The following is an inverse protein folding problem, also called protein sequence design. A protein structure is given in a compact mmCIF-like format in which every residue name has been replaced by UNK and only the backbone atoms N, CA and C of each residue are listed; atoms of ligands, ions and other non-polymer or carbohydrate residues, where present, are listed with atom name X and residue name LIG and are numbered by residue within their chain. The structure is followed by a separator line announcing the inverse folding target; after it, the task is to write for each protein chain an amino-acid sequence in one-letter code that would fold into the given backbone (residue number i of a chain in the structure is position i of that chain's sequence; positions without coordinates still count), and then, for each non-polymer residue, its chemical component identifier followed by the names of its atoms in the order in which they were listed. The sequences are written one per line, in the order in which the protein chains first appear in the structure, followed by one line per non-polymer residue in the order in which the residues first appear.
data_IF_865573047674
#
_entry.id   IF_865573047674
#
_cell.length_a   1.000
_cell.length_b   1.000
_cell.length_c   1.000
_cell.angle_alpha   90.00
_cell.angle_beta   90.00
_cell.angle_gamma   90.00
#
_symmetry.space_group_name_H-M   'P 1'
#
loop_
_entity.id
_entity.type
_entity.pdbx_description
1 polymer ?
#
# COMPACT_ATOMS: atom_id res chain seq x y z
N UNK A 1 17.71 4.07 9.86
CA UNK A 1 17.79 3.13 9.02
C UNK A 1 17.57 2.43 7.51
N UNK A 2 17.01 3.17 6.68
CA UNK A 2 17.61 3.37 4.92
C UNK A 2 18.84 3.61 4.60
N UNK A 3 19.78 4.52 5.19
CA UNK A 3 21.28 4.56 5.48
C UNK A 3 21.93 3.37 5.91
N UNK A 4 21.40 2.94 7.18
CA UNK A 4 22.53 1.65 7.61
C UNK A 4 22.30 0.49 6.81
N UNK A 5 20.99 0.07 6.34
CA UNK A 5 20.90 -0.62 5.20
C UNK A 5 21.84 -0.45 3.91
N UNK A 6 21.98 0.49 3.17
CA UNK A 6 23.07 1.15 2.16
C UNK A 6 24.52 0.88 2.75
N UNK A 7 24.71 2.07 3.53
CA UNK A 7 26.44 2.12 3.47
C UNK A 7 26.51 0.72 4.74
N UNK A 8 25.92 0.20 5.19
CA UNK A 8 26.27 -1.19 6.42
C UNK A 8 26.24 -0.26 7.70
N UNK A 9 26.64 -0.59 8.55
CA UNK A 9 27.48 0.19 10.61
C UNK A 9 28.16 -1.12 10.64
N UNK A 10 28.79 -0.05 11.27
CA UNK A 10 29.85 -0.93 12.29
C UNK A 10 29.45 -0.93 14.02
N UNK A 11 29.84 -1.59 14.71
CA UNK A 11 29.35 -1.87 15.76
C UNK A 11 29.51 -0.42 17.00
N UNK A 12 28.24 -0.58 17.90
CA UNK A 12 28.35 0.70 18.65
C UNK A 12 27.82 1.99 17.69
N UNK A 13 27.63 1.87 16.16
CA UNK A 13 27.24 3.13 15.66
C UNK A 13 25.92 3.70 16.13
N UNK A 14 25.25 2.59 16.36
CA UNK A 14 23.62 3.19 16.86
C UNK A 14 23.05 1.88 18.40
N UNK A 15 22.18 2.29 19.02
CA UNK A 15 21.64 1.53 20.21
C UNK A 15 21.02 0.12 18.97
N UNK A 16 21.65 -0.87 19.54
CA UNK A 16 21.37 -2.16 19.23
C UNK A 16 22.05 -2.09 17.81
N UNK A 17 23.13 -1.65 17.42
CA UNK A 17 24.31 -2.45 16.54
C UNK A 17 25.47 -3.12 17.35
N UNK A 18 25.08 -4.40 17.52
CA UNK A 18 25.36 -5.26 17.98
C UNK A 18 26.78 -5.78 17.44
N UNK A 19 26.96 -5.67 16.24
CA UNK A 19 28.29 -6.46 15.55
C UNK A 19 27.71 -5.37 14.19
N UNK A 20 29.04 -5.66 13.47
CA UNK A 20 29.20 -5.24 12.00
C UNK A 20 28.42 -5.58 10.85
N UNK A 21 27.98 -5.06 10.02
CA UNK A 21 26.88 -5.03 8.82
C UNK A 21 27.58 -4.67 7.80
N UNK A 22 27.85 -5.54 7.16
CA UNK A 22 27.66 -5.13 5.66
C UNK A 22 26.40 -4.47 4.82
N UNK A 23 26.31 -2.79 3.99
CA UNK A 23 25.60 -2.70 3.53
C UNK A 23 25.58 -3.03 1.90
N UNK A 24 23.84 -2.60 1.05
CA UNK A 24 23.60 -3.42 -0.04
C UNK A 24 24.92 -3.13 -0.90
N UNK A 25 25.59 -1.50 -0.94
CA UNK A 25 26.63 -1.22 -1.76
C UNK A 25 28.20 -1.83 -1.62
N UNK A 26 28.16 -2.85 -0.42
CA UNK A 26 29.45 -3.35 -0.21
C UNK A 26 29.07 -4.93 -0.90
N UNK A 27 28.08 -5.41 -0.79
CA UNK A 27 27.30 -6.80 -1.16
C UNK A 27 26.83 -6.47 -2.27
N UNK A 28 26.91 -5.34 -3.26
CA UNK A 28 26.19 -5.45 -4.53
C UNK A 28 27.93 -5.30 -5.57
N UNK A 29 29.18 -5.15 -4.78
CA UNK A 29 30.09 -4.90 -5.62
C UNK A 29 30.70 -6.12 -6.82
N UNK A 30 30.69 -5.06 -7.88
CA UNK A 30 30.93 -5.84 -9.22
C UNK A 30 29.33 -6.25 -10.04
N UNK A 31 28.28 -5.51 -9.29
CA UNK A 31 27.00 -5.96 -9.43
C UNK A 31 26.16 -4.42 -9.81
N UNK A 32 24.94 -4.24 -10.00
CA UNK A 32 23.42 -3.36 -9.45
C UNK A 32 23.29 -3.37 -8.65
N UNK A 33 22.88 -2.36 -8.72
CA UNK A 33 22.18 -1.38 -7.68
C UNK A 33 21.06 -0.88 -7.85
N UNK A 34 19.59 -1.39 -7.46
CA UNK A 34 18.52 -0.66 -7.76
C UNK A 34 18.11 0.47 -6.57
N UNK A 35 18.15 2.11 -7.21
CA UNK A 35 17.76 2.85 -6.12
C UNK A 35 16.37 3.20 -6.30
N UNK A 36 14.96 2.73 -6.33
CA UNK A 36 14.08 3.51 -6.06
C UNK A 36 13.37 5.09 -5.02
N UNK A 37 13.17 5.88 -5.63
CA UNK A 37 12.55 6.81 -4.90
C UNK A 37 13.71 7.74 -4.18
N UNK A 38 14.69 7.73 -5.36
CA UNK A 38 16.02 8.86 -4.83
C UNK A 38 15.90 10.11 -4.77
N UNK A 39 14.42 10.45 -4.72
CA UNK A 39 13.86 12.11 -4.48
C UNK A 39 13.30 12.68 -3.07
N UNK A 40 13.26 11.17 -2.70
CA UNK A 40 12.99 11.06 -0.52
C UNK A 40 14.58 10.98 -0.17
N UNK A 41 15.36 10.98 -0.49
CA UNK A 41 16.85 10.83 -0.03
C UNK A 41 16.78 12.05 1.12
N UNK A 42 17.43 11.89 2.05
CA UNK A 42 17.76 13.19 2.96
C UNK A 42 19.12 13.70 2.71
N UNK A 43 19.19 15.03 2.87
CA UNK A 43 20.45 15.67 2.29
C UNK A 43 21.84 14.91 2.67
N UNK A 44 21.60 14.20 3.67
CA UNK A 44 22.83 13.42 4.30
C UNK A 44 23.38 12.49 3.26
N UNK A 45 21.96 11.45 2.98
CA UNK A 45 22.41 10.49 2.19
C UNK A 45 22.47 10.91 0.44
N UNK A 46 22.14 11.78 0.15
CA UNK A 46 22.74 12.44 -1.03
C UNK A 46 23.85 12.77 -1.17
N UNK A 47 24.79 13.28 -0.02
CA UNK A 47 25.72 13.39 0.07
C UNK A 47 26.73 11.86 -0.22
N UNK A 48 26.01 11.19 0.40
CA UNK A 48 27.20 9.91 0.24
C UNK A 48 26.72 8.99 -0.53
N UNK A 49 25.51 9.59 -1.39
CA UNK A 49 25.55 8.74 -2.53
C UNK A 49 26.33 9.43 -3.51
N UNK A 50 26.51 10.59 -3.58
CA UNK A 50 27.41 11.51 -4.22
C UNK A 50 28.97 10.76 -4.26
N UNK A 51 29.12 10.92 -3.13
CA UNK A 51 30.47 9.77 -3.30
C UNK A 51 30.98 8.21 -3.69
N UNK A 52 29.86 7.44 -3.63
CA UNK A 52 29.88 6.49 -4.59
C UNK A 52 29.82 6.70 -5.79
N UNK A 53 29.36 7.56 -6.58
CA UNK A 53 29.38 7.61 -7.70
C UNK A 53 30.31 8.55 -8.21
N UNK A 54 30.70 9.39 -7.55
CA UNK A 54 32.10 10.09 -8.00
C UNK A 54 33.61 9.25 -7.74
N UNK A 55 33.51 8.80 -6.55
CA UNK A 55 34.78 8.05 -5.97
C UNK A 55 34.83 6.91 -5.84
N UNK A 56 33.19 5.99 -6.09
CA UNK A 56 33.46 4.19 -6.10
C UNK A 56 33.93 4.43 -4.57
N UNK A 57 33.76 5.14 -3.54
CA UNK A 57 33.81 4.90 -1.79
C UNK A 57 32.26 4.95 -1.53
N UNK A 58 32.89 3.93 -0.15
CA UNK A 58 31.69 4.26 0.67
C UNK A 58 32.23 3.48 2.47
N UNK A 59 31.65 4.60 3.29
CA UNK A 59 32.04 4.29 4.33
C UNK A 59 30.98 4.12 5.43
N UNK A 60 31.17 2.86 5.81
CA UNK A 60 29.50 2.25 7.14
C UNK A 60 29.22 3.35 8.13
N UNK A 61 28.14 3.60 8.55
CA UNK A 61 27.67 4.13 9.54
C UNK A 61 28.68 3.81 10.81
N UNK A 62 29.18 5.34 12.07
CA UNK A 62 30.24 4.96 12.63
C UNK A 62 31.65 4.58 12.35
N UNK A 63 31.64 4.16 10.87
CA UNK A 63 32.75 3.88 10.57
C UNK A 63 33.99 5.20 10.19
N UNK A 64 35.11 4.58 10.50
CA UNK A 64 35.96 5.62 9.89
C UNK A 64 36.90 5.05 8.45
N UNK A 65 36.59 3.55 8.42
CA UNK A 65 36.99 2.85 7.14
C UNK A 65 36.43 3.15 5.59
N UNK A 66 37.65 3.80 4.48
CA UNK A 66 37.02 3.69 3.57
C UNK A 66 36.88 2.71 2.68
N UNK A 67 35.53 2.01 2.18
CA UNK A 67 35.85 1.16 1.20
C UNK A 67 35.45 1.01 -0.42
N UNK A 68 36.40 0.81 -0.71
CA UNK A 68 36.43 0.68 -2.60
C UNK A 68 35.29 -0.10 -3.48
N UNK A 69 34.46 0.51 -3.72
CA UNK A 69 33.06 -0.55 -4.59
C UNK A 69 33.03 0.30 -5.69
N UNK A 70 32.77 -1.23 -7.06
CA UNK A 70 32.24 -0.56 -8.50
C UNK A 70 30.95 -1.17 -8.74
N UNK A 71 30.06 -0.47 -8.61
CA UNK A 71 28.31 -0.30 -9.01
C UNK A 71 28.12 0.00 -9.86
N UNK A 72 27.37 -0.67 -10.75
CA UNK A 72 26.54 0.16 -11.63
C UNK A 72 24.97 0.45 -10.92
N UNK A 73 24.47 2.01 -11.43
CA UNK A 73 23.54 2.35 -10.17
C UNK A 73 22.48 2.00 -11.47
N UNK A 74 21.19 2.14 -10.99
CA UNK A 74 19.97 2.74 -11.85
C UNK A 74 19.11 2.96 -10.41
N UNK A 75 18.67 4.26 -11.07
CA UNK A 75 17.33 4.85 -9.73
C UNK A 75 16.11 5.24 -11.16
N UNK A 76 15.39 5.66 -10.07
CA UNK A 76 13.81 5.60 -10.09
C UNK A 76 13.51 6.58 -9.11
N UNK A 77 12.58 7.28 -9.66
CA UNK A 77 11.67 8.52 -9.24
C UNK A 77 10.32 8.67 -9.54
N UNK A 78 9.58 9.01 -8.88
CA UNK A 78 7.73 9.53 -9.18
C UNK A 78 7.64 10.71 -8.70
N UNK A 79 9.27 12.04 -8.50
CA UNK A 79 9.20 13.18 -8.39
C UNK A 79 9.86 13.79 -9.93
N UNK A 80 9.71 14.65 -9.82
CA UNK A 80 10.29 15.82 -10.63
C UNK A 80 11.54 16.00 -9.73
N UNK A 81 12.40 15.60 -10.06
CA UNK A 81 14.24 16.02 -9.51
C UNK A 81 14.04 17.23 -9.91
N UNK A 82 14.11 17.58 -11.11
CA UNK A 82 14.49 19.05 -11.46
C UNK A 82 14.40 20.31 -10.62
N UNK A 83 12.60 20.03 -10.50
CA UNK A 83 12.23 21.13 -9.66
C UNK A 83 12.63 20.67 -8.18
N UNK A 84 12.96 19.66 -7.78
CA UNK A 84 13.69 19.40 -6.49
C UNK A 84 14.88 20.20 -6.08
N UNK A 85 15.74 20.23 -7.10
CA UNK A 85 17.30 21.13 -7.33
C UNK A 85 17.11 22.61 -7.53
N UNK A 86 15.70 22.75 -8.19
CA UNK A 86 15.67 24.59 -8.26
C UNK A 86 14.90 24.40 -6.70
N UNK A 87 14.44 23.97 -6.18
CA UNK A 87 13.54 24.42 -4.48
C UNK A 87 14.38 24.14 -3.53
N UNK A 88 16.07 23.48 -3.63
CA UNK A 88 17.23 23.28 -3.07
C UNK A 88 17.02 21.96 -1.74
N UNK A 89 15.96 21.41 -2.20
CA UNK A 89 16.35 20.25 -1.21
C UNK A 89 16.69 19.02 -2.04
N UNK A 90 17.03 19.32 -3.27
CA UNK A 90 18.09 17.75 -3.74
C UNK A 90 19.58 18.58 -4.60
N UNK A 91 20.58 18.36 -4.25
CA UNK A 91 21.65 18.86 -4.82
C UNK A 91 21.84 18.73 -6.16
N UNK A 92 22.18 19.71 -6.55
CA UNK A 92 22.60 19.89 -8.42
C UNK A 92 23.68 18.72 -9.02
N UNK A 93 24.39 18.62 -7.81
CA UNK A 93 25.62 17.70 -8.50
C UNK A 93 25.10 16.31 -8.45
N UNK A 94 24.50 15.99 -7.90
CA UNK A 94 23.78 14.46 -7.23
C UNK A 94 22.71 14.28 -8.67
N UNK A 95 22.43 15.15 -9.37
CA UNK A 95 21.35 15.12 -10.08
C UNK A 95 21.78 15.26 -11.28
N UNK A 96 22.75 15.50 -11.67
CA UNK A 96 23.76 15.20 -12.91
C UNK A 96 24.40 14.04 -13.19
N UNK A 97 24.75 13.47 -11.69
CA UNK A 97 25.57 12.42 -12.18
C UNK A 97 24.52 11.55 -12.05
N UNK A 98 23.25 11.03 -11.65
CA UNK A 98 22.40 10.11 -12.21
C UNK A 98 21.70 10.21 -13.16
N UNK A 99 21.34 11.81 -13.67
CA UNK A 99 20.58 12.37 -14.44
C UNK A 99 21.70 11.38 -16.15
N UNK A 100 22.94 10.47 -16.00
CA UNK A 100 23.04 10.44 -17.77
C UNK A 100 22.40 10.05 -18.35
N UNK A 101 21.73 8.96 -18.20
CA UNK A 101 20.53 7.98 -19.33
C UNK A 101 18.98 8.27 -18.44
N UNK A 102 18.27 9.14 -19.08
CA UNK A 102 17.04 9.09 -18.45
C UNK A 102 16.17 8.40 -19.05
N UNK A 103 15.39 7.54 -18.69
CA UNK A 103 14.15 6.79 -19.49
C UNK A 103 12.57 7.43 -18.56
N UNK A 104 11.91 8.03 -19.11
CA UNK A 104 10.52 8.64 -19.20
C UNK A 104 9.28 7.08 -18.86
N UNK A 105 9.13 6.66 -17.88
CA UNK A 105 8.12 5.88 -17.61
C UNK A 105 6.89 6.72 -18.55
N UNK A 106 5.72 5.84 -19.16
CA UNK A 106 4.65 6.76 -19.77
C UNK A 106 3.33 5.93 -18.70
N UNK A 107 2.65 6.56 -18.52
CA UNK A 107 1.75 6.17 -17.35
C UNK A 107 0.74 5.74 -18.32
N UNK A 108 -0.27 4.63 -17.33
CA UNK A 108 -1.03 3.86 -18.13
C UNK A 108 -2.33 4.07 -19.22
N UNK A 109 -2.53 5.31 -18.85
CA UNK A 109 -3.57 6.21 -19.84
C UNK A 109 -3.01 6.57 -21.25
N UNK A 110 -1.38 6.66 -21.21
CA UNK A 110 -0.94 7.37 -22.42
C UNK A 110 -0.05 5.69 -23.47
N UNK A 111 -0.27 4.71 -22.31
CA UNK A 111 -0.21 3.21 -23.33
C UNK A 111 -1.20 2.56 -23.95
N UNK A 112 -2.40 3.36 -24.73
CA UNK A 112 -3.79 2.63 -24.72
C UNK A 112 -3.52 1.56 -25.88
N UNK A 113 -4.20 0.32 -25.43
CA UNK A 113 -4.04 -0.70 -25.84
C UNK A 113 -3.69 -1.96 -24.84
N UNK A 114 -2.53 -1.44 -23.59
CA UNK A 114 -1.64 -2.54 -22.81
C UNK A 114 -2.77 -2.87 -21.96
N UNK A 115 -4.06 -1.89 -21.03
CA UNK A 115 -5.14 -2.23 -20.49
C UNK A 115 -5.60 -4.27 -20.53
N UNK A 116 -5.92 -4.63 -21.65
CA UNK A 116 -6.55 -5.76 -22.03
C UNK A 116 -5.70 -6.75 -22.09
N UNK A 117 -4.55 -6.59 -22.35
CA UNK A 117 -2.91 -7.36 -22.52
C UNK A 117 -2.49 -8.11 -20.51
N UNK A 118 -2.69 -6.89 -19.88
CA UNK A 118 -2.50 -6.42 -18.59
C UNK A 118 -3.08 -7.48 -17.70
N UNK A 119 -4.67 -7.22 -18.07
CA UNK A 119 -5.94 -7.37 -17.22
C UNK A 119 -5.42 -9.34 -17.83
N UNK A 120 -5.19 -9.79 -19.02
CA UNK A 120 -5.13 -11.39 -19.52
C UNK A 120 -4.08 -11.98 -18.43
N UNK A 121 -2.54 -10.80 -18.13
CA UNK A 121 -1.45 -11.49 -17.64
C UNK A 121 -2.40 -11.36 -16.09
N UNK A 122 -2.83 -10.92 -15.61
CA UNK A 122 -3.07 -10.73 -13.66
C UNK A 122 -3.99 -12.06 -13.67
N UNK A 123 -5.19 -12.07 -14.30
CA UNK A 123 -5.91 -13.75 -14.51
C UNK A 123 -4.99 -14.82 -14.83
N UNK A 124 -3.90 -14.87 -15.72
CA UNK A 124 -3.30 -15.72 -16.07
C UNK A 124 -2.17 -16.64 -14.64
N UNK A 125 -1.86 -14.77 -14.21
CA UNK A 125 -1.11 -15.31 -13.04
C UNK A 125 -1.67 -15.56 -11.43
N UNK A 126 -3.09 -15.27 -11.37
CA UNK A 126 -4.19 -16.23 -10.32
C UNK A 126 -4.02 -17.71 -10.69
N UNK A 127 -4.64 -18.24 -11.80
CA UNK A 127 -4.86 -19.16 -12.86
C UNK A 127 -3.65 -20.39 -12.27
N UNK A 128 -2.11 -19.70 -12.31
CA UNK A 128 -0.66 -20.20 -12.00
C UNK A 128 -0.68 -20.85 -10.94
N UNK A 129 -1.32 -19.90 -10.10
CA UNK A 129 -1.18 -20.01 -8.16
C UNK A 129 -2.26 -20.91 -8.19
N UNK A 130 -3.10 -21.36 -9.29
CA UNK A 130 -4.07 -22.82 -8.39
C UNK A 130 -5.30 -21.98 -8.73
N UNK A 131 -6.07 -21.04 -8.37
CA UNK A 131 -6.94 -20.36 -8.36
C UNK A 131 -8.14 -20.56 -10.07
N UNK A 132 -8.96 -20.45 -9.33
CA UNK A 132 -10.03 -20.55 -10.93
C UNK A 132 -9.88 -20.06 -12.14
N UNK A 133 -9.69 -20.19 -13.19
CA UNK A 133 -9.68 -19.48 -14.24
C UNK A 133 -10.88 -18.61 -14.20
N UNK A 134 -10.97 -17.00 -14.90
CA UNK A 134 -11.45 -16.34 -14.49
C UNK A 134 -11.22 -15.60 -16.26
N UNK A 135 -12.41 -15.12 -16.81
CA UNK A 135 -12.56 -14.37 -18.25
C UNK A 135 -13.69 -13.19 -17.60
N UNK A 136 -12.89 -12.06 -19.26
CA UNK A 136 -12.83 -10.86 -18.69
C UNK A 136 -14.32 -10.83 -19.43
N UNK A 137 -15.92 -9.95 -19.11
CA UNK A 137 -16.98 -9.74 -20.25
C UNK A 137 -16.19 -8.72 -21.07
N UNK A 138 -16.92 -8.25 -22.14
CA UNK A 138 -16.85 -7.23 -23.39
C UNK A 138 -17.14 -5.56 -22.90
N UNK A 139 -17.67 -5.49 -22.33
CA UNK A 139 -18.21 -4.86 -21.63
C UNK A 139 -17.50 -4.35 -20.50
N UNK A 140 -16.92 -5.73 -19.29
CA UNK A 140 -15.97 -4.95 -18.59
C UNK A 140 -14.56 -4.37 -18.89
N UNK A 141 -14.38 -5.28 -19.91
CA UNK A 141 -13.47 -4.79 -21.08
C UNK A 141 -13.15 -3.25 -21.54
N UNK A 142 -14.31 -2.92 -21.54
CA UNK A 142 -14.97 -1.49 -22.32
C UNK A 142 -14.52 -0.32 -20.98
N UNK A 143 -15.20 -0.74 -19.89
CA UNK A 143 -15.02 0.03 -18.94
C UNK A 143 -13.64 0.15 -18.44
N UNK A 144 -12.55 -0.71 -18.17
CA UNK A 144 -10.89 -0.93 -18.28
C UNK A 144 -10.67 0.12 -18.48
N UNK A 145 -10.80 -0.38 -20.19
CA UNK A 145 -10.17 0.62 -21.42
C UNK A 145 -10.64 2.27 -21.16
N UNK A 146 -11.79 2.64 -20.27
CA UNK A 146 -12.34 4.00 -20.60
C UNK A 146 -11.55 4.77 -19.79
N UNK A 147 -11.21 4.04 -18.38
CA UNK A 147 -10.83 4.38 -16.89
C UNK A 147 -9.52 5.11 -17.39
N UNK A 148 -8.52 5.88 -16.59
CA UNK A 148 -7.61 6.70 -16.41
C UNK A 148 -6.62 6.03 -15.71
N UNK A 149 -6.54 5.38 -14.85
CA UNK A 149 -5.74 4.55 -14.21
C UNK A 149 -4.60 5.56 -13.51
N UNK A 150 -5.54 6.62 -12.22
CA UNK A 150 -4.35 7.16 -11.57
C UNK A 150 -3.65 6.52 -11.18
N UNK A 151 -3.50 5.03 -10.46
CA UNK A 151 -2.86 4.38 -9.76
C UNK A 151 -2.16 3.48 -10.63
N UNK A 152 -2.41 4.14 -11.98
CA UNK A 152 -1.25 2.94 -12.74
C UNK A 152 -1.87 1.13 -12.91
N UNK A 153 -1.23 0.41 -13.31
CA UNK A 153 -0.76 -0.70 -13.49
C UNK A 153 -1.06 -1.59 -11.64
N UNK A 154 -1.21 -0.61 -10.84
CA UNK A 154 -1.20 -1.47 -9.43
C UNK A 154 -2.34 -1.73 -8.69
N UNK A 155 -3.53 0.34 -8.88
CA UNK A 155 -4.36 0.07 -9.70
C UNK A 155 -5.56 -0.85 -10.11
N UNK A 156 -4.32 -0.97 -11.57
CA UNK A 156 -5.80 -2.24 -12.45
C UNK A 156 -5.36 -3.67 -11.76
N UNK A 157 -3.99 -4.01 -11.20
CA UNK A 157 -4.02 -5.49 -10.56
C UNK A 157 -5.08 -5.20 -9.40
N UNK A 158 -5.33 -4.24 -9.06
CA UNK A 158 -5.97 -4.83 -7.30
C UNK A 158 -7.46 -4.25 -7.85
N UNK A 159 -7.89 -3.88 -8.76
CA UNK A 159 -9.29 -3.62 -9.19
C UNK A 159 -9.94 -5.07 -10.13
N UNK A 160 -8.44 -5.77 -10.57
CA UNK A 160 -8.88 -7.17 -11.29
C UNK A 160 -8.91 -8.04 -10.24
N UNK A 161 -8.03 -8.25 -9.16
CA UNK A 161 -8.30 -9.16 -8.00
C UNK A 161 -9.38 -9.41 -7.19
N UNK A 162 -9.91 -7.81 -6.87
CA UNK A 162 -11.51 -7.41 -6.24
C UNK A 162 -12.18 -8.00 -7.29
N UNK A 163 -12.59 -7.72 -8.89
CA UNK A 163 -13.08 -7.83 -9.70
C UNK A 163 -13.26 -9.20 -9.60
N UNK A 164 -12.50 -10.23 -10.03
CA UNK A 164 -12.42 -12.00 -9.36
C UNK A 164 -12.79 -12.41 -8.47
N UNK A 165 -12.81 -11.61 -7.22
CA UNK A 165 -13.55 -12.02 -5.67
C UNK A 165 -14.90 -11.75 -5.81
N UNK A 166 -15.54 -10.42 -6.75
CA UNK A 166 -16.70 -10.22 -6.56
C UNK A 166 -17.81 -11.21 -7.66
N UNK A 167 -17.02 -11.50 -8.71
CA UNK A 167 -17.78 -11.76 -9.84
C UNK A 167 -18.37 -13.14 -9.42
N UNK A 168 -19.86 -13.29 -9.81
CA UNK A 168 -20.75 -14.59 -10.09
C UNK A 168 -19.75 -15.42 -10.79
N UNK A 169 -19.80 -16.63 -9.99
CA UNK A 169 -18.79 -17.51 -11.04
C UNK A 169 -17.77 -17.40 -11.74
N UNK A 170 -17.19 -17.82 -13.31
CA UNK A 170 -15.52 -17.69 -13.55
C UNK A 170 -15.54 -16.62 -14.75
N UNK A 171 -16.64 -15.88 -14.64
CA UNK A 171 -16.77 -14.45 -15.47
C UNK A 171 -17.08 -13.27 -14.82
N UNK A 172 -15.68 -12.11 -14.73
CA UNK A 172 -15.60 -10.98 -14.25
C UNK A 172 -16.98 -9.70 -15.25
N UNK A 173 -18.00 -9.40 -14.99
CA UNK A 173 -19.37 -8.49 -15.22
C UNK A 173 -18.43 -7.07 -14.69
N UNK A 174 -19.47 -6.18 -15.39
CA UNK A 174 -19.19 -4.75 -15.26
C UNK A 174 -19.48 -4.74 -13.92
N UNK A 175 -20.60 -5.45 -13.25
CA UNK A 175 -21.08 -5.30 -11.91
C UNK A 175 -19.99 -5.26 -10.91
N UNK A 176 -19.27 -6.22 -10.83
CA UNK A 176 -17.31 -6.39 -10.35
C UNK A 176 -16.62 -5.44 -10.79
N UNK A 177 -16.61 -4.26 -11.56
CA UNK A 177 -15.83 -3.86 -11.94
C UNK A 177 -15.92 -2.45 -11.10
N UNK A 178 -15.17 -2.16 -9.80
CA UNK A 178 -15.02 -1.16 -8.75
C UNK A 178 -14.13 -0.57 -9.05
N UNK A 179 -14.16 1.16 -9.31
CA UNK A 179 -13.56 1.81 -9.73
C UNK A 179 -13.40 2.92 -8.68
N UNK A 180 -12.21 3.82 -8.25
CA UNK A 180 -11.90 4.31 -7.23
C UNK A 180 -12.45 6.33 -7.81
N UNK A 181 -13.48 6.28 -8.06
CA UNK A 181 -13.75 7.50 -8.13
C UNK A 181 -14.63 8.41 -7.33
N UNK A 182 -13.78 8.89 -5.98
CA UNK A 182 -14.87 9.04 -5.18
C UNK A 182 -15.76 8.04 -4.59
N UNK A 183 -16.59 8.92 -3.36
CA UNK A 183 -17.13 7.47 -3.09
C UNK A 183 -18.72 7.36 -3.81
N UNK A 184 -18.79 6.27 -3.73
CA UNK A 184 -19.58 5.08 -4.42
C UNK A 184 -20.84 4.81 -3.39
N UNK A 185 -21.97 6.03 -3.37
CA UNK A 185 -23.16 5.42 -2.66
C UNK A 185 -23.57 4.26 -3.55
N UNK A 186 -23.50 2.77 -3.11
CA UNK A 186 -23.89 1.48 -3.43
C UNK A 186 -25.43 1.91 -3.46
N UNK A 187 -26.51 2.49 -3.42
CA UNK A 187 -27.72 2.47 -3.56
C UNK A 187 -28.14 1.13 -4.30
N UNK A 188 -28.29 0.24 -3.49
CA UNK A 188 -28.70 -1.10 -3.72
C UNK A 188 -30.62 -0.88 -3.93
N UNK A 189 -30.64 -0.28 -5.35
CA UNK A 189 -32.32 -0.58 -5.89
C UNK A 189 -32.49 -1.84 -5.94
N UNK A 190 -33.13 -2.16 -4.28
CA UNK A 190 -34.51 -3.66 -4.24
C UNK A 190 -35.92 -2.63 -4.69
N UNK A 191 -35.99 -3.56 -6.19
CA UNK A 191 -37.26 -3.99 -7.23
C UNK A 191 -38.06 -4.35 -5.94
N UNK A 192 -38.89 -3.71 -5.41
CA UNK A 192 -39.97 -4.59 -5.03
C UNK A 192 -41.12 -3.34 -4.14
N UNK A 193 -42.10 -3.00 -5.01
CA UNK A 193 -43.52 -2.98 -4.41
C UNK A 193 -44.13 -1.31 -3.92
N UNK A 194 -44.56 -0.74 -4.33
CA UNK A 194 -45.68 0.05 -4.19
C UNK A 194 -46.15 1.33 -2.98
N UNK A 195 -46.25 2.38 -3.48
CA UNK A 195 -46.67 3.52 -2.41
C UNK A 195 -46.57 5.04 -2.71
N UNK A 196 -47.30 5.85 -3.71
CA UNK A 196 -48.12 7.16 -3.86
C UNK A 196 -47.41 8.32 -3.24
N UNK A 197 -47.13 9.26 -4.15
CA UNK A 197 -47.37 11.01 -4.25
C UNK A 197 -46.39 11.87 -3.65
N UNK A 198 -45.77 12.73 -4.55
CA UNK A 198 -46.16 14.11 -4.45
C UNK A 198 -45.21 15.33 -3.99
N UNK A 199 -44.41 15.86 -5.10
CA UNK A 199 -44.11 17.21 -5.15
C UNK A 199 -42.59 17.51 -5.55
N UNK A 200 -42.55 18.07 -6.15
CA UNK A 200 -41.08 18.52 -6.73
C UNK A 200 -41.10 20.30 -6.56
N UNK A 201 -40.03 20.97 -6.59
CA UNK A 201 -38.73 20.91 -5.89
C UNK A 201 -38.48 23.07 -5.90
N UNK A 202 -37.82 23.18 -5.00
CA UNK A 202 -36.52 23.93 -4.99
C UNK A 202 -35.54 24.50 -3.90
N UNK A 203 -34.86 24.91 -4.26
CA UNK A 203 -32.99 25.26 -3.30
C UNK A 203 -31.84 24.75 -3.50
N UNK A 204 -31.09 25.43 -4.11
CA UNK A 204 -29.66 25.39 -4.46
C UNK A 204 -29.08 25.61 -2.74
N UNK A 205 -27.96 24.88 -2.39
CA UNK A 205 -26.51 25.61 -1.88
C UNK A 205 -25.40 24.75 -1.68
N UNK A 206 -24.00 24.79 -1.58
CA UNK A 206 -23.01 23.98 -2.31
C UNK A 206 -22.66 23.28 -0.62
N UNK A 207 -21.76 22.95 -0.79
CA UNK A 207 -21.33 21.83 0.56
C UNK A 207 -20.21 22.85 1.07
N UNK A 208 -20.29 23.25 2.17
CA UNK A 208 -19.23 23.74 3.27
C UNK A 208 -18.43 22.74 3.73
N UNK A 209 -17.18 23.04 3.88
CA UNK A 209 -16.58 21.55 4.47
C UNK A 209 -16.28 22.34 6.09
N UNK A 210 -17.36 21.21 6.90
CA UNK A 210 -16.84 21.24 8.32
C UNK A 210 -16.90 20.05 8.96
N UNK A 211 -15.55 20.09 9.55
CA UNK A 211 -15.04 19.23 10.36
C UNK A 211 -15.80 19.02 11.06
N UNK A 212 -17.00 17.86 11.53
CA UNK A 212 -16.96 17.20 12.45
C UNK A 212 -16.82 15.80 12.99
N UNK A 213 -15.96 15.04 14.43
CA UNK A 213 -16.09 13.85 14.58
C UNK A 213 -17.42 13.41 14.63
N UNK A 214 -17.24 11.95 14.17
CA UNK A 214 -18.37 11.47 14.16
C UNK A 214 -18.43 10.04 14.91
N UNK A 215 -18.56 9.72 15.87
CA UNK A 215 -18.39 8.35 16.61
C UNK A 215 -19.56 7.35 15.61
N UNK A 216 -18.87 6.26 15.48
CA UNK A 216 -19.79 5.46 14.66
C UNK A 216 -19.61 4.03 15.47
N UNK A 217 -20.47 3.62 16.17
CA UNK A 217 -20.64 2.53 16.84
C UNK A 217 -21.65 1.61 15.93
N UNK A 218 -20.76 0.33 15.66
CA UNK A 218 -21.11 -0.78 14.66
C UNK A 218 -22.99 -1.09 14.83
N UNK A 219 -23.44 -0.39 14.26
CA UNK A 219 -24.65 -1.24 14.36
C UNK A 219 -25.61 -2.49 13.98
N UNK A 220 -25.85 -3.40 13.99
CA UNK A 220 -26.20 -4.19 13.31
C UNK A 220 -26.51 -4.72 12.16
N UNK A 221 -26.19 -5.13 10.87
CA UNK A 221 -26.19 -4.89 9.35
C UNK A 221 -25.08 -4.04 8.53
N UNK A 222 -24.10 -3.08 9.09
CA UNK A 222 -23.18 -2.76 8.62
C UNK A 222 -22.52 -3.91 7.45
N UNK A 223 -22.23 -4.07 6.28
CA UNK A 223 -22.13 -4.98 5.59
C UNK A 223 -20.56 -5.05 5.56
N UNK A 224 -19.49 -6.34 5.56
CA UNK A 224 -18.22 -6.49 5.85
C UNK A 224 -17.36 -5.75 5.08
N UNK A 225 -17.99 -5.28 4.11
CA UNK A 225 -17.33 -4.64 3.11
C UNK A 225 -17.15 -3.32 3.52
N UNK A 226 -17.98 -2.71 3.95
CA UNK A 226 -17.97 -1.04 4.98
C UNK A 226 -16.85 -0.98 5.89
N UNK A 227 -17.09 -2.41 6.92
CA UNK A 227 -16.28 -2.38 7.83
C UNK A 227 -14.52 -2.56 7.27
N UNK A 228 -14.48 -3.75 6.76
CA UNK A 228 -13.01 -3.66 6.24
C UNK A 228 -12.51 -1.90 4.96
N UNK A 229 -13.41 -1.49 4.52
CA UNK A 229 -12.87 -0.41 3.60
C UNK A 229 -12.41 0.55 4.74
N UNK A 230 -13.00 1.21 5.99
CA UNK A 230 -12.53 2.05 6.51
C UNK A 230 -11.23 1.61 7.50
N UNK A 231 -11.00 0.37 7.50
CA UNK A 231 -9.89 -0.33 7.92
C UNK A 231 -8.21 0.64 6.78
N UNK A 232 -7.28 1.10 7.48
CA UNK A 232 -6.47 1.09 7.47
C UNK A 232 -5.23 -0.46 6.97
N UNK A 233 -4.29 -0.09 5.98
CA UNK A 233 -3.48 -1.53 5.59
C UNK A 233 -3.14 -1.95 6.80
N UNK A 234 -2.48 -1.48 7.96
CA UNK A 234 -1.99 -1.94 9.25
C UNK A 234 -2.94 -2.48 9.51
N UNK A 235 -4.31 -2.30 9.96
CA UNK A 235 -5.74 -3.03 10.76
C UNK A 235 -5.69 -4.05 9.81
N UNK A 236 -5.89 -4.59 8.87
CA UNK A 236 -6.30 -5.25 7.57
C UNK A 236 -5.16 -6.13 7.87
N UNK A 237 -3.52 -6.01 7.74
CA UNK A 237 -3.14 -6.77 8.01
C UNK A 237 -2.92 -7.74 9.16
N UNK A 238 -3.24 -7.10 10.63
CA UNK A 238 -3.79 -6.90 11.91
C UNK A 238 -4.75 -8.55 11.39
N UNK A 239 -5.61 -8.27 10.89
CA UNK A 239 -7.02 -9.10 10.63
C UNK A 239 -6.27 -10.12 10.17
N UNK A 240 -5.13 -10.50 9.04
CA UNK A 240 -5.61 -11.03 8.29
C UNK A 240 -4.44 -12.42 9.02
N UNK A 241 -3.79 -11.64 9.60
CA UNK A 241 -2.50 -12.19 11.32
C UNK A 241 -3.18 -12.63 12.20
N UNK A 242 -4.38 -12.28 12.53
CA UNK A 242 -5.25 -12.87 13.53
C UNK A 242 -6.01 -14.07 13.05
N UNK A 243 -6.42 -14.30 11.89
CA UNK A 243 -7.51 -15.06 11.44
C UNK A 243 -5.85 -16.74 10.93
N UNK A 244 -5.24 -16.38 10.85
CA UNK A 244 -4.03 -17.49 10.67
C UNK A 244 -3.49 -18.20 12.44
N UNK A 245 -2.89 -16.84 12.76
CA UNK A 245 -2.37 -17.19 14.32
C UNK A 245 -3.01 -16.96 15.66
N UNK A 246 -4.71 -16.16 15.16
CA UNK A 246 -5.16 -16.45 16.76
C UNK A 246 -5.49 -15.36 17.40
N UNK A 247 -4.33 -15.02 18.04
CA UNK A 247 -3.78 -14.07 19.02
C UNK A 247 -2.23 -13.51 18.51
N UNK A 248 -2.52 -11.97 19.38
CA UNK A 248 -0.95 -10.93 19.20
C UNK A 248 -0.87 -10.07 20.42
N UNK A 249 -0.25 -10.13 20.73
CA UNK A 249 0.72 -8.93 21.86
C UNK A 249 1.31 -8.24 21.77
N UNK A 250 1.24 -6.67 22.86
CA UNK A 250 1.63 -5.19 22.06
C UNK A 250 2.66 -5.41 21.46
N UNK A 251 3.79 -6.07 22.03
CA UNK A 251 5.02 -6.06 21.69
C UNK A 251 5.18 -6.86 20.19
N UNK A 252 4.67 -7.86 20.15
CA UNK A 252 4.67 -8.97 18.90
C UNK A 252 3.85 -8.11 17.35
N UNK A 253 2.95 -7.52 18.05
CA UNK A 253 2.29 -6.32 16.95
C UNK A 253 2.83 -5.19 16.37
N UNK A 254 3.47 -4.34 17.36
CA UNK A 254 4.70 -3.20 17.19
C UNK A 254 5.99 -3.64 16.27
N UNK A 255 6.61 -5.09 16.22
CA UNK A 255 7.65 -5.70 15.75
C UNK A 255 7.03 -5.82 14.30
N UNK A 256 5.92 -6.68 14.49
CA UNK A 256 5.67 -7.15 13.10
C UNK A 256 5.22 -6.33 12.38
N UNK A 257 4.29 -5.43 12.60
CA UNK A 257 3.96 -4.15 11.56
C UNK A 257 4.83 -3.32 11.63
N UNK A 258 5.88 -2.85 12.32
CA UNK A 258 7.16 -2.22 12.15
C UNK A 258 6.70 -0.52 12.63
N UNK A 259 5.53 -1.23 13.70
CA UNK A 259 5.52 0.72 14.23
C UNK A 259 5.55 1.19 15.40
N UNK A 260 5.70 2.35 15.86
CA UNK A 260 5.82 3.17 17.28
C UNK A 260 4.90 2.33 18.04
N UNK A 261 4.71 2.40 19.54
CA UNK A 261 4.35 2.02 20.50
C UNK A 261 2.86 2.97 20.33
N UNK A 262 2.97 4.24 20.24
CA UNK A 262 1.87 4.96 20.06
C UNK A 262 1.46 4.84 18.82
N UNK A 263 1.53 4.39 17.65
CA UNK A 263 0.50 4.78 16.43
C UNK A 263 0.35 2.92 17.15
N UNK A 264 0.73 2.08 16.93
CA UNK A 264 0.15 0.46 17.39
C UNK A 264 -0.66 0.39 18.55
N UNK A 265 -0.90 1.65 19.92
CA UNK A 265 -1.46 1.55 20.61
C UNK A 265 -2.94 2.04 20.10
N UNK A 266 -3.00 2.97 18.85
CA UNK A 266 -3.81 3.70 18.58
C UNK A 266 -4.86 2.58 17.51
N UNK A 267 -3.74 2.61 16.87
CA UNK A 267 -4.74 1.27 15.75
C UNK A 267 -5.59 0.11 16.42
N UNK A 268 -4.60 -0.67 17.38
CA UNK A 268 -5.41 -1.57 18.59
C UNK A 268 -6.60 -0.79 19.64
N UNK A 269 -6.52 0.41 19.30
CA UNK A 269 -8.03 0.86 20.27
C UNK A 269 -8.94 1.27 19.60
N UNK A 270 -8.77 1.69 18.18
CA UNK A 270 -9.49 2.11 17.15
C UNK A 270 -10.19 0.16 16.63
N UNK A 271 -9.98 -0.38 17.13
CA UNK A 271 -9.95 -1.92 16.20
C UNK A 271 -10.88 -2.49 17.36
N UNK A 272 -10.83 -1.98 19.00
CA UNK A 272 -11.57 -2.22 19.73
C UNK A 272 -12.78 -1.49 20.35
N UNK A 273 -13.05 -0.16 19.54
CA UNK A 273 -13.64 0.63 19.53
C UNK A 273 -15.37 0.20 18.69
N UNK A 274 -14.37 -0.42 17.01
CA UNK A 274 -15.12 -0.54 16.40
C UNK A 274 -15.64 -2.64 16.28
N UNK A 275 -15.91 -2.52 17.59
CA UNK A 275 -15.82 -4.11 18.03
C UNK A 275 -15.50 -4.98 16.99
N UNK A 276 -14.22 -4.82 16.44
CA UNK A 276 -13.41 -5.95 15.67
C UNK A 276 -12.51 -6.82 16.29
N UNK A 277 -12.01 -6.64 17.48
CA UNK A 277 -10.79 -6.98 18.13
C UNK A 277 -11.20 -6.76 19.58
N UNK A 278 -11.05 -8.52 20.57
CA UNK A 278 -11.06 -7.69 21.67
C UNK A 278 -9.68 -7.89 22.41
N UNK A 279 -9.29 -7.50 23.92
CA UNK A 279 -8.06 -7.49 24.28
C UNK A 279 -8.62 -8.10 25.82
N UNK A 280 -8.10 -9.43 26.27
CA UNK A 280 -7.59 -10.27 27.24
C UNK A 280 -6.39 -9.58 28.00
N UNK A 281 -6.60 -9.55 29.45
CA UNK A 281 -5.23 -8.99 30.01
C UNK A 281 -5.11 -7.46 30.20
N UNK A 282 -4.46 -6.57 31.19
CA UNK A 282 -3.97 -6.02 31.48
C UNK A 282 -2.72 -5.64 31.11
N UNK A 283 -2.69 -3.90 30.63
CA UNK A 283 -1.14 -3.77 30.18
C UNK A 283 0.13 -4.05 29.15
N UNK A 284 1.15 -4.48 29.99
CA UNK A 284 2.06 -5.23 29.34
C UNK A 284 1.98 -6.86 29.21
N UNK A 285 0.73 -7.95 29.91
CA UNK A 285 0.44 -8.89 29.32
C UNK A 285 -1.20 -8.63 28.86
N UNK A 286 -1.51 -8.07 27.89
CA UNK A 286 -2.83 -7.75 26.60
C UNK A 286 -2.27 -8.70 25.77
N UNK A 287 -3.47 -9.53 25.63
CA UNK A 287 -3.56 -10.76 24.17
C UNK A 287 -4.70 -9.97 23.17
N UNK A 288 -4.59 -9.53 22.34
CA UNK A 288 -5.48 -9.54 21.47
C UNK A 288 -6.07 -10.53 20.21
N UNK A 289 -7.41 -10.65 20.18
CA UNK A 289 -8.08 -11.71 19.18
C UNK A 289 -9.34 -11.02 18.60
N UNK A 290 -9.24 -12.00 17.44
CA UNK A 290 -10.43 -11.46 16.82
C UNK A 290 -11.82 -11.78 17.43
N UNK A 291 -12.97 -10.83 17.53
CA UNK A 291 -14.04 -11.18 18.07
C UNK A 291 -15.01 -12.17 17.35
N UNK A 292 -15.61 -13.23 18.15
CA UNK A 292 -16.43 -14.70 17.43
C UNK A 292 -17.66 -13.73 16.18
N UNK A 293 -17.68 -12.66 16.60
CA UNK A 293 -19.22 -12.15 16.00
C UNK A 293 -18.53 -11.59 14.45
N UNK A 294 -17.03 -11.08 14.64
CA UNK A 294 -16.51 -10.44 13.25
C UNK A 294 -15.81 -11.98 12.32
N UNK A 295 -15.42 -13.10 13.25
CA UNK A 295 -15.07 -14.07 12.38
C UNK A 295 -16.00 -14.74 11.71
N UNK A 296 -16.84 -14.41 12.41
CA UNK A 296 -18.02 -15.88 11.49
C UNK A 296 -18.69 -14.33 10.30
N UNK A 297 -18.73 -13.35 10.48
CA UNK A 297 -18.73 -12.50 9.33
C UNK A 297 -17.92 -11.93 8.67
N UNK A 298 -16.52 -12.66 8.59
CA UNK A 298 -15.26 -13.13 8.05
C UNK A 298 -15.94 -14.00 7.00
N UNK A 299 -16.39 -15.39 8.38
CA UNK A 299 -16.39 -16.59 7.59
C UNK A 299 -17.76 -16.72 5.93
N UNK A 300 -19.12 -15.81 6.26
CA UNK A 300 -19.90 -15.69 5.21
C UNK A 300 -19.80 -15.22 4.28
N UNK A 301 -18.49 -13.83 4.36
CA UNK A 301 -18.36 -13.42 2.86
C UNK A 301 -17.31 -14.66 2.56
N UNK A 302 -16.85 -14.95 3.13
CA UNK A 302 -15.48 -16.25 2.58
C UNK A 302 -16.20 -17.80 1.58
N UNK A 303 -17.41 -17.50 1.61
CA UNK A 303 -18.41 -18.91 1.57
C UNK A 303 -17.74 -19.99 1.94
N UNK A 304 -17.35 -19.78 3.51
CA UNK A 304 -17.09 -21.24 4.17
C UNK A 304 -17.84 -21.09 5.36
N UNK A 305 -19.20 -22.09 5.17
CA UNK A 305 -20.28 -22.46 5.76
C UNK A 305 -20.55 -24.34 5.61
#
# INVERSE_FOLDING_TARGET
LLESELFGYVKGAFTGAHADRKGLFELAHGGTVLLDEVGEMTPAMQTKLLRVLQEGEIRRVGGKETIRIDVRIISASNRDIRKLVDEGTFREDLFYRLNVVRIDLPPLRERKGDVPLLVEHFLRQATERGEPRYEVSPEALEILNRYNWPGNVRELANVIERARILAEGNVIGPEAILLDSGPIDLGVRAAGGAGAAGGKPSGTLAPSFASTGSSLTASPGTPLGTLLYELNDRQRRLIEYLQVYGTIRNRDYYEIMGVSKSTGWRDLKDLIEREIVHVQGKGKSSVYSLRPEFVELLGRASGTA
#
